data_IF_626180274419
#
_entry.id   IF_626180274419
#
_cell.length_a   1.000
_cell.length_b   1.000
_cell.length_c   1.000
_cell.angle_alpha   90.00
_cell.angle_beta   90.00
_cell.angle_gamma   90.00
#
_symmetry.space_group_name_H-M   'P 1'
#
loop_
_entity.id
_entity.type
_entity.pdbx_description
1 polymer ?
#
# COMPACT_ATOMS: atom_id res chain seq x y z
N UNK A 1 6.00 -2.79 -19.82
CA UNK A 1 4.89 -2.81 -18.62
C UNK A 1 4.67 -3.59 -17.71
N UNK A 2 4.42 -3.23 -16.49
CA UNK A 2 4.36 -4.04 -14.90
C UNK A 2 4.11 -4.99 -15.23
N UNK A 3 4.62 -6.39 -15.34
CA UNK A 3 4.79 -7.85 -15.35
C UNK A 3 3.16 -8.00 -14.41
N UNK A 4 3.21 -7.32 -13.02
CA UNK A 4 1.92 -7.70 -12.01
C UNK A 4 0.72 -7.42 -12.94
N UNK A 5 0.44 -6.02 -13.34
CA UNK A 5 -0.59 -6.00 -14.39
C UNK A 5 -0.97 -6.72 -15.45
N UNK A 6 0.13 -7.39 -15.91
CA UNK A 6 0.28 -8.09 -16.99
C UNK A 6 -0.73 -9.58 -16.69
N UNK A 7 -0.23 -10.48 -15.50
CA UNK A 7 -1.12 -11.27 -15.11
C UNK A 7 -2.48 -11.26 -14.33
N UNK A 8 -2.45 -10.05 -14.05
CA UNK A 8 -3.68 -9.46 -13.35
C UNK A 8 -4.89 -9.44 -14.19
N UNK A 9 -4.60 -8.88 -15.33
CA UNK A 9 -5.50 -8.53 -16.64
C UNK A 9 -5.55 -9.76 -17.37
N UNK A 10 -5.06 -10.59 -17.95
CA UNK A 10 -5.21 -12.35 -18.25
C UNK A 10 -5.76 -13.06 -17.75
N UNK A 11 -5.58 -13.24 -16.26
CA UNK A 11 -6.03 -14.14 -15.29
C UNK A 11 -7.42 -13.99 -14.47
N UNK A 12 -7.68 -12.60 -14.22
CA UNK A 12 -8.57 -11.75 -13.54
C UNK A 12 -9.69 -10.96 -14.45
N UNK A 13 -10.15 -10.97 -15.54
CA UNK A 13 -10.64 -9.99 -16.27
C UNK A 13 -11.75 -9.23 -15.60
N UNK A 14 -12.40 -9.41 -14.72
CA UNK A 14 -13.54 -8.68 -13.77
C UNK A 14 -14.07 -8.19 -12.50
N UNK A 15 -12.81 -8.63 -11.48
CA UNK A 15 -13.17 -8.86 -9.77
C UNK A 15 -12.69 -7.63 -9.53
N UNK A 16 -12.41 -5.72 -10.00
CA UNK A 16 -11.69 -4.98 -9.62
C UNK A 16 -12.55 -4.14 -10.11
N UNK A 17 -13.28 -3.23 -9.59
CA UNK A 17 -13.80 -2.20 -10.19
C UNK A 17 -13.12 -0.54 -9.71
N UNK A 18 -12.23 -0.17 -8.55
CA UNK A 18 -11.95 0.57 -8.12
C UNK A 18 -10.46 0.16 -7.14
N UNK A 19 -9.67 1.06 -7.26
CA UNK A 19 -8.93 0.53 -5.52
C UNK A 19 -8.80 2.11 -5.03
N UNK A 20 -9.07 2.42 -3.98
CA UNK A 20 -9.02 3.07 -2.91
C UNK A 20 -6.99 3.10 -1.63
N UNK A 21 -6.70 4.22 -1.98
CA UNK A 21 -5.50 3.71 -1.07
C UNK A 21 -5.61 5.46 -0.31
N UNK A 22 -5.93 4.41 1.52
CA UNK A 22 -6.61 5.34 1.95
C UNK A 22 -5.02 6.22 3.19
N UNK A 23 -4.77 7.22 3.91
CA UNK A 23 -4.33 7.11 4.90
C UNK A 23 -2.49 7.20 4.63
N UNK A 24 -2.62 7.36 3.27
CA UNK A 24 -1.45 7.63 2.50
C UNK A 24 -0.87 8.83 2.63
N UNK A 25 0.70 8.56 2.79
CA UNK A 25 1.96 9.80 3.79
C UNK A 25 2.36 10.89 2.54
N UNK A 26 1.88 12.14 2.72
CA UNK A 26 2.49 12.89 1.35
C UNK A 26 3.66 12.90 0.15
N UNK A 27 4.25 12.14 0.48
CA UNK A 27 5.27 11.20 -0.34
C UNK A 27 4.57 10.42 -1.21
N UNK A 28 3.91 10.02 -0.52
CA UNK A 28 2.95 9.05 -1.86
C UNK A 28 2.45 9.87 -2.89
N UNK A 29 2.37 11.07 -2.96
CA UNK A 29 0.78 11.82 -3.75
C UNK A 29 2.17 12.69 -4.87
N UNK A 30 3.32 12.59 -4.24
CA UNK A 30 4.90 13.50 -4.84
C UNK A 30 5.11 11.69 -6.11
N UNK A 31 5.31 10.74 -5.50
CA UNK A 31 5.63 9.41 -6.07
C UNK A 31 4.46 8.87 -7.34
N UNK A 32 3.40 8.99 -6.97
CA UNK A 32 2.33 8.70 -7.30
C UNK A 32 2.17 9.67 -8.88
N UNK A 33 2.50 10.72 -8.76
CA UNK A 33 2.96 11.74 -9.92
C UNK A 33 3.83 11.37 -11.02
N UNK A 34 4.49 10.65 -10.28
CA UNK A 34 6.01 10.05 -11.47
C UNK A 34 5.34 8.83 -11.80
N UNK A 35 4.60 8.01 -11.49
CA UNK A 35 4.69 6.24 -11.59
C UNK A 35 3.35 6.49 -12.61
N UNK A 36 2.35 7.59 -12.43
CA UNK A 36 1.25 7.73 -12.92
C UNK A 36 1.26 7.14 -14.49
N UNK A 37 2.07 8.17 -15.41
CA UNK A 37 2.26 8.25 -16.45
C UNK A 37 2.60 6.87 -17.64
N UNK A 38 3.13 6.65 -16.74
CA UNK A 38 3.64 4.82 -16.83
C UNK A 38 2.83 3.90 -16.71
N UNK A 39 1.52 3.92 -15.95
CA UNK A 39 0.50 3.02 -16.14
C UNK A 39 -0.18 3.22 -17.19
N UNK A 40 -1.00 1.74 -17.56
CA UNK A 40 -2.04 1.70 -18.79
C UNK A 40 -3.10 2.94 -17.98
N UNK A 41 -3.63 3.84 -19.18
CA UNK A 41 -4.84 3.92 -18.98
C UNK A 41 -6.52 3.58 -17.75
N UNK A 42 -6.49 2.15 -18.62
CA UNK A 42 -7.53 1.03 -17.43
C UNK A 42 -6.77 1.53 -16.34
N UNK A 43 -5.66 1.22 -15.31
CA UNK A 43 -4.92 0.94 -14.64
C UNK A 43 -5.57 2.37 -13.75
N UNK A 44 -4.69 3.75 -14.54
CA UNK A 44 -5.02 5.06 -13.66
C UNK A 44 -6.26 5.53 -13.54
N UNK A 45 -7.37 4.88 -13.85
CA UNK A 45 -8.55 5.40 -13.92
C UNK A 45 -9.71 4.43 -12.63
N UNK A 46 -8.66 3.29 -12.70
CA UNK A 46 -9.54 2.10 -11.43
C UNK A 46 -8.63 2.81 -9.85
N UNK A 47 -7.07 3.67 -10.20
CA UNK A 47 -6.79 3.83 -9.08
C UNK A 47 -7.18 5.33 -8.19
N UNK A 48 -7.38 5.51 -7.10
CA UNK A 48 -8.17 6.61 -6.52
C UNK A 48 -7.30 7.10 -4.95
N UNK A 49 -6.22 7.89 -4.80
CA UNK A 49 -5.84 8.59 -3.71
C UNK A 49 -6.33 9.14 -3.06
N UNK A 50 -6.96 8.55 -2.00
CA UNK A 50 -8.02 10.02 -0.97
C UNK A 50 -6.70 9.85 -0.09
N UNK A 51 -6.96 11.87 0.41
CA UNK A 51 -6.56 12.29 1.54
C UNK A 51 -6.76 11.56 2.97
N UNK A 52 -6.07 11.55 3.81
CA UNK A 52 -6.57 11.11 5.27
C UNK A 52 -7.02 9.44 5.35
N UNK A 53 -8.38 10.00 5.97
CA UNK A 53 -9.10 8.46 6.32
C UNK A 53 -10.06 7.62 5.00
N UNK A 54 -10.36 8.56 3.91
CA UNK A 54 -10.62 8.36 2.99
C UNK A 54 -12.62 8.03 2.96
N UNK A 55 -13.05 8.42 4.46
CA UNK A 55 -14.20 8.27 4.90
C UNK A 55 -15.51 8.32 4.27
N UNK A 56 -15.83 9.67 3.65
CA UNK A 56 -16.61 10.15 2.54
C UNK A 56 -17.00 9.75 2.05
N UNK A 57 -15.36 9.43 1.23
CA UNK A 57 -15.38 8.56 -0.41
C UNK A 57 -15.49 7.34 -0.35
N UNK A 58 -15.30 6.69 0.74
CA UNK A 58 -15.68 5.19 0.64
C UNK A 58 -17.61 5.31 1.30
N UNK A 59 -17.57 5.88 1.96
CA UNK A 59 -19.55 5.99 2.61
C UNK A 59 -20.05 6.02 1.15
N UNK A 60 -19.79 6.26 -0.38
CA UNK A 60 -20.26 6.55 -1.43
C UNK A 60 -20.63 5.09 -2.30
N UNK A 61 -19.47 4.45 -2.02
CA UNK A 61 -19.15 2.97 -2.48
C UNK A 61 -19.63 1.80 -1.05
N UNK A 62 -19.37 1.84 -0.36
CA UNK A 62 -19.96 1.19 1.15
C UNK A 62 -20.11 1.51 2.15
N UNK A 63 -21.34 0.40 2.53
CA UNK A 63 -22.00 1.08 4.31
C UNK A 63 -21.05 0.99 5.05
N UNK A 64 -21.59 2.27 6.05
CA UNK A 64 -20.77 2.30 7.24
C UNK A 64 -20.40 1.00 7.97
N UNK A 65 -21.24 0.29 8.08
CA UNK A 65 -20.76 -0.89 9.09
C UNK A 65 -19.94 -1.90 8.35
N UNK A 66 -19.57 -1.63 6.86
CA UNK A 66 -18.60 -2.70 6.17
C UNK A 66 -17.13 -1.78 6.34
N UNK A 67 -17.37 -0.35 6.67
CA UNK A 67 -15.68 0.02 6.28
C UNK A 67 -14.85 0.06 7.76
N UNK A 68 -13.74 -0.21 7.59
CA UNK A 68 -12.69 -0.60 8.52
C UNK A 68 -12.80 0.71 9.78
N UNK A 69 -12.49 0.09 11.00
CA UNK A 69 -12.76 1.21 12.00
C UNK A 69 -12.01 2.07 12.04
N UNK A 70 -10.91 2.29 11.78
CA UNK A 70 -9.97 3.38 11.20
C UNK A 70 -10.35 4.66 9.83
N UNK A 71 -11.33 4.10 8.85
CA UNK A 71 -11.77 5.07 8.39
C UNK A 71 -13.40 5.17 9.07
N UNK A 72 -13.71 4.46 9.92
CA UNK A 72 -15.33 5.25 11.12
C UNK A 72 -14.83 5.98 11.30
N UNK A 73 -13.99 6.51 12.46
CA UNK A 73 -13.56 7.46 13.20
C UNK A 73 -13.24 8.56 11.80
N UNK A 74 -14.30 9.80 12.65
CA UNK A 74 -13.80 11.13 12.06
C UNK A 74 -12.00 11.36 12.56
N UNK A 75 -11.72 11.88 11.52
CA UNK A 75 -10.47 12.72 11.75
C UNK A 75 -10.09 13.20 12.28
N UNK A 76 -10.28 13.73 13.73
CA UNK A 76 -10.20 14.80 14.42
C UNK A 76 -8.98 15.21 14.11
N UNK A 77 -8.62 16.66 13.32
CA UNK A 77 -7.32 17.07 12.92
C UNK A 77 -6.92 17.22 14.54
N UNK A 78 -5.62 16.83 14.42
CA UNK A 78 -4.76 17.13 15.88
C UNK A 78 -5.68 18.47 16.72
N UNK A 79 -6.01 18.05 17.78
CA UNK A 79 -6.88 18.88 18.64
C UNK A 79 -6.62 18.85 19.60
N UNK A 80 -6.27 18.77 20.78
CA UNK A 80 -5.25 18.33 22.15
C UNK A 80 -6.63 18.10 22.76
N UNK A 81 -7.40 17.07 22.52
CA UNK A 81 -8.02 16.67 24.17
C UNK A 81 -7.61 15.76 24.83
N UNK A 82 -7.74 15.90 25.90
CA UNK A 82 -7.59 15.83 27.14
C UNK A 82 -8.89 15.19 27.58
N UNK A 83 -8.73 13.78 27.37
CA UNK A 83 -9.59 12.62 27.21
C UNK A 83 -9.31 11.16 27.69
N UNK A 84 -9.51 10.94 28.69
CA UNK A 84 -9.43 9.22 29.47
C UNK A 84 -10.38 8.61 28.17
N UNK A 85 -9.85 8.35 27.32
CA UNK A 85 -10.75 7.35 26.08
C UNK A 85 -9.78 6.68 25.62
N UNK A 86 -9.58 5.28 26.04
CA UNK A 86 -8.85 4.41 25.16
C UNK A 86 -9.23 4.26 24.13
N UNK A 87 -8.02 4.33 23.17
CA UNK A 87 -7.35 4.93 22.04
C UNK A 87 -7.55 3.38 21.36
N UNK A 88 -8.78 2.63 21.13
CA UNK A 88 -8.62 1.42 20.04
C UNK A 88 -8.16 1.01 18.58
N UNK A 89 -7.24 2.61 18.91
CA UNK A 89 -6.39 2.31 17.26
C UNK A 89 -5.61 1.24 16.63
N UNK A 90 -6.36 0.71 15.55
CA UNK A 90 -5.86 -0.79 15.14
C UNK A 90 -4.26 -1.20 14.64
N UNK A 91 -3.86 0.18 14.77
CA UNK A 91 -2.70 0.29 14.68
C UNK A 91 -1.73 0.60 15.47
N UNK A 92 -2.14 0.87 16.81
CA UNK A 92 -1.18 0.34 18.08
C UNK A 92 -0.91 -0.57 18.38
N UNK A 93 0.57 -1.10 18.72
CA UNK A 93 1.54 -1.73 19.70
C UNK A 93 0.32 -2.34 20.01
N UNK A 94 0.02 -2.01 21.37
CA UNK A 94 -0.40 -1.97 22.38
C UNK A 94 -1.98 -2.24 22.19
N UNK A 95 -2.93 -2.25 21.01
CA UNK A 95 -4.20 -2.67 20.83
C UNK A 95 -4.03 -4.13 21.15
N UNK A 96 -5.20 -5.01 22.25
CA UNK A 96 -5.15 -6.37 22.32
C UNK A 96 -5.03 -7.17 21.28
N UNK A 97 -5.65 -6.70 20.37
CA UNK A 97 -5.34 -7.95 18.63
C UNK A 97 -4.24 -8.46 18.58
N UNK A 98 -2.68 -7.71 18.37
CA UNK A 98 -1.63 -7.44 18.05
C UNK A 98 -0.74 -8.24 19.52
N UNK A 99 -1.26 -7.70 20.79
CA UNK A 99 -0.44 -8.85 21.76
C UNK A 99 -1.31 -9.80 21.95
N UNK A 100 -2.44 -10.31 21.45
CA UNK A 100 -2.85 -11.74 21.60
C UNK A 100 -2.03 -12.54 20.47
N UNK A 101 -2.21 -12.00 19.11
CA UNK A 101 -1.31 -12.26 18.18
C UNK A 101 0.17 -12.71 18.26
N UNK A 102 1.09 -11.65 19.12
CA UNK A 102 2.13 -11.98 19.39
C UNK A 102 2.24 -13.25 20.48
N UNK A 103 1.72 -13.65 21.51
CA UNK A 103 1.52 -14.02 22.37
C UNK A 103 1.15 -15.50 21.74
N UNK A 104 0.43 -16.00 20.91
CA UNK A 104 0.11 -16.83 19.84
C UNK A 104 1.00 -17.28 19.64
N UNK A 105 1.54 -16.68 18.61
CA UNK A 105 2.77 -17.08 17.74
C UNK A 105 3.77 -17.42 18.37
N UNK A 106 4.56 -17.03 19.68
CA UNK A 106 5.22 -16.85 21.16
C UNK A 106 5.08 -18.58 21.27
N UNK A 107 3.77 -18.65 21.47
CA UNK A 107 3.82 -19.81 22.32
C UNK A 107 3.54 -20.93 21.03
N UNK A 108 3.31 -21.21 19.34
CA UNK A 108 3.41 -21.88 18.71
C UNK A 108 4.67 -21.92 18.60
N UNK A 109 5.70 -21.28 18.45
CA UNK A 109 6.90 -21.34 18.31
C UNK A 109 7.88 -22.02 19.43
N UNK A 110 6.91 -21.84 20.83
CA UNK A 110 7.69 -23.08 21.94
C UNK A 110 7.24 -24.15 21.70
N UNK A 111 6.36 -24.47 21.10
CA UNK A 111 5.45 -25.76 20.86
C UNK A 111 6.60 -26.07 19.57
N UNK A 112 6.63 -25.89 18.72
CA UNK A 112 7.94 -26.05 17.76
C UNK A 112 9.24 -26.11 17.88
N UNK A 113 9.27 -27.16 19.13
CA UNK A 113 10.58 -27.39 19.42
C UNK A 113 11.36 -28.59 17.67
N UNK A 114 11.99 -28.05 17.69
CA UNK A 114 13.40 -28.43 16.66
C UNK A 114 12.96 -29.10 15.11
N UNK A 115 12.24 -28.78 14.32
CA UNK A 115 12.31 -28.89 12.85
C UNK A 115 13.20 -28.10 12.34
N UNK A 116 13.86 -28.40 11.75
CA UNK A 116 14.70 -27.34 11.21
C UNK A 116 13.59 -26.46 9.52
N UNK A 117 14.14 -25.29 9.49
CA UNK A 117 13.33 -25.25 8.21
C UNK A 117 13.53 -25.79 6.89
N UNK A 118 12.39 -26.27 6.82
CA UNK A 118 12.04 -27.06 5.61
C UNK A 118 12.39 -25.92 4.56
N UNK A 119 13.40 -26.59 3.90
CA UNK A 119 13.78 -26.23 2.30
C UNK A 119 12.89 -25.80 1.36
N UNK A 120 11.83 -25.05 1.02
CA UNK A 120 10.74 -24.51 0.33
C UNK A 120 11.62 -24.97 -1.09
N UNK A 121 11.56 -25.14 -2.12
CA UNK A 121 12.51 -24.52 -3.45
C UNK A 121 11.66 -23.62 -3.99
N UNK A 122 12.70 -22.42 -4.91
CA UNK A 122 11.79 -21.63 -5.73
C UNK A 122 10.84 -22.29 -6.26
N UNK A 123 9.69 -21.20 -6.26
CA UNK A 123 8.37 -21.48 -7.41
C UNK A 123 8.87 -20.30 -8.50
N UNK A 124 9.68 -21.23 -9.54
CA UNK A 124 10.09 -20.28 -10.64
C UNK A 124 8.82 -20.11 -11.50
N UNK A 125 8.37 -18.83 -11.30
CA UNK A 125 7.29 -18.04 -12.37
C UNK A 125 7.99 -18.23 -13.57
N UNK A 126 7.43 -18.45 -14.71
CA UNK A 126 7.92 -18.18 -16.32
C UNK A 126 7.06 -16.68 -16.28
N UNK A 127 8.40 -15.65 -16.47
CA UNK A 127 8.64 -14.35 -17.06
C UNK A 127 8.30 -14.30 -18.61
N UNK A 128 7.27 -13.48 -19.09
CA UNK A 128 7.56 -13.12 -20.55
C UNK A 128 8.92 -11.79 -20.74
N UNK A 129 9.52 -12.27 -21.45
CA UNK A 129 10.82 -11.29 -22.18
C UNK A 129 9.97 -10.07 -22.07
N UNK A 130 11.04 -8.92 -21.56
CA UNK A 130 10.53 -7.30 -21.46
C UNK A 130 11.12 -6.84 -23.25
N UNK A 131 9.49 -6.38 -23.99
CA UNK A 131 9.99 -5.50 -25.35
C UNK A 131 11.17 -4.49 -25.12
N UNK A 132 12.14 -4.78 -26.64
CA UNK A 132 12.81 -3.78 -26.51
C UNK A 132 12.87 -1.95 -26.47
N UNK A 133 11.71 -1.41 -26.22
CA UNK A 133 10.56 -0.03 -26.13
C UNK A 133 10.69 -0.51 -24.06
N UNK A 134 10.69 -1.21 -23.13
CA UNK A 134 10.86 -0.98 -21.66
C UNK A 134 11.85 -0.78 -21.24
N UNK A 135 13.08 -0.81 -22.50
CA UNK A 135 14.32 -0.64 -21.63
C UNK A 135 14.45 0.80 -21.25
N UNK A 136 13.89 1.99 -22.93
CA UNK A 136 14.18 3.16 -22.93
C UNK A 136 12.60 3.98 -21.79
N UNK A 137 12.05 3.20 -21.47
CA UNK A 137 11.36 3.99 -20.22
C UNK A 137 11.90 3.49 -19.28
N UNK A 138 12.73 2.56 -18.59
CA UNK A 138 13.34 2.38 -17.63
C UNK A 138 14.58 3.59 -17.34
N UNK A 139 15.34 3.90 -18.80
CA UNK A 139 16.05 4.77 -18.93
C UNK A 139 15.33 6.26 -18.41
N UNK A 140 14.00 6.71 -18.78
CA UNK A 140 13.94 7.71 -18.68
C UNK A 140 13.34 7.89 -17.16
N UNK A 141 12.89 6.69 -16.44
CA UNK A 141 12.65 7.01 -15.21
C UNK A 141 13.87 7.23 -14.02
N UNK A 142 15.18 6.57 -14.25
CA UNK A 142 16.19 6.74 -13.88
C UNK A 142 16.79 8.57 -13.87
N UNK A 143 16.75 8.87 -15.35
CA UNK A 143 17.01 10.31 -15.78
C UNK A 143 16.43 11.18 -14.68
N UNK A 144 15.01 10.95 -14.50
CA UNK A 144 13.52 11.48 -13.68
C UNK A 144 14.01 11.29 -12.31
N UNK A 145 13.95 10.50 -11.57
CA UNK A 145 15.16 10.39 -10.65
C UNK A 145 15.76 10.89 -9.95
N UNK A 146 17.01 10.76 -10.61
CA UNK A 146 18.43 11.41 -10.84
C UNK A 146 18.15 13.30 -10.49
N UNK A 147 17.02 13.51 -11.84
CA UNK A 147 16.89 14.72 -11.50
C UNK A 147 16.14 15.59 -10.67
N UNK A 148 15.22 14.15 -9.74
CA UNK A 148 14.26 15.22 -8.32
C UNK A 148 15.19 14.85 -7.49
N UNK A 149 16.74 13.75 -7.44
CA UNK A 149 17.65 14.21 -5.96
C UNK A 149 18.19 15.53 -6.60
N UNK A 150 18.83 15.82 -7.52
CA UNK A 150 19.34 17.04 -7.57
C UNK A 150 18.60 18.50 -6.64
N UNK A 151 17.40 18.43 -7.23
CA UNK A 151 16.54 19.69 -6.80
C UNK A 151 16.44 19.61 -5.10
N UNK A 152 16.92 18.95 -4.67
CA UNK A 152 16.69 18.65 -3.16
C UNK A 152 17.85 19.23 -2.20
N UNK A 153 19.09 19.25 -3.18
CA UNK A 153 20.24 19.43 -2.32
C UNK A 153 20.07 21.09 -2.47
N UNK A 154 19.50 21.98 -2.86
CA UNK A 154 19.60 23.24 -2.54
C UNK A 154 18.10 24.17 -2.12
N UNK A 155 18.01 24.09 -0.57
CA UNK A 155 17.82 24.96 0.08
C UNK A 155 17.92 24.86 1.56
N UNK A 156 19.09 25.17 2.00
CA UNK A 156 19.68 25.53 3.16
C UNK A 156 20.26 26.64 3.26
N UNK A 157 20.26 28.02 2.81
CA UNK A 157 20.92 29.52 3.95
C UNK A 157 19.82 30.35 2.83
#
# INVERSE_FOLDING_TARGET
>A
MTVITTIDDLNYPEKTNTYYIVNAPYVFSACWKVVRPLLQERTKKKIQVLQGCGRDELLKVMDYSSLPHFCRQESHGSSRQNGNGTMNTCFSLDHDFHQQLYNYIKQQAALVESTSPVRQGSVHVKFPEPDPEDNKIVVTMETELHRLGHQNGIHHC
#
